data_IF_814307857689
#
_entry.id   IF_814307857689
#
_cell.length_a   1.000
_cell.length_b   1.000
_cell.length_c   1.000
_cell.angle_alpha   90.00
_cell.angle_beta   90.00
_cell.angle_gamma   90.00
#
_symmetry.space_group_name_H-M   'P 1'
#
loop_
_entity.id
_entity.type
_entity.pdbx_description
1 polymer ?
#
# COMPACT_ATOMS: atom_id res chain seq x y z
N UNK A 1 -6.77 -5.62 -15.48
CA UNK A 1 -6.62 -4.51 -16.24
C UNK A 1 -8.25 -4.08 -17.25
N UNK A 2 -8.73 -4.94 -17.74
CA UNK A 2 -10.10 -4.80 -18.16
C UNK A 2 -11.32 -4.30 -17.38
N UNK A 3 -11.56 -5.31 -16.54
CA UNK A 3 -12.69 -4.91 -15.34
C UNK A 3 -12.56 -3.61 -15.02
N UNK A 4 -11.19 -3.34 -13.71
CA UNK A 4 -11.46 -2.25 -13.07
C UNK A 4 -10.99 -1.24 -14.02
N UNK A 5 -10.81 -1.05 -15.54
CA UNK A 5 -11.32 0.54 -16.27
C UNK A 5 -12.95 0.18 -16.80
N UNK A 6 -13.45 -0.61 -16.74
CA UNK A 6 -14.61 -0.70 -16.94
C UNK A 6 -15.63 -0.48 -15.77
N UNK A 7 -15.22 -0.43 -14.65
CA UNK A 7 -15.79 -0.20 -13.16
C UNK A 7 -15.49 1.40 -13.15
N UNK A 8 -14.80 1.90 -13.51
CA UNK A 8 -14.64 3.99 -13.49
C UNK A 8 -14.67 4.28 -14.50
N UNK A 9 -15.34 3.93 -15.66
CA UNK A 9 -15.64 3.82 -17.37
C UNK A 9 -14.27 4.38 -18.00
N UNK A 10 -13.25 3.92 -17.98
CA UNK A 10 -11.67 4.12 -18.45
C UNK A 10 -10.79 4.23 -17.88
N UNK A 11 -9.72 4.00 -18.77
CA UNK A 11 -8.21 3.85 -17.68
C UNK A 11 -7.92 5.11 -17.63
N UNK A 12 -8.66 6.66 -18.24
CA UNK A 12 -8.25 7.51 -17.24
C UNK A 12 -8.67 7.81 -16.12
N UNK A 13 -9.70 7.20 -16.00
CA UNK A 13 -10.39 7.75 -14.69
C UNK A 13 -9.61 6.72 -13.39
N UNK A 14 -9.40 6.00 -13.92
CA UNK A 14 -8.07 4.76 -13.23
C UNK A 14 -6.95 5.80 -12.53
N UNK A 15 -6.16 6.25 -14.22
CA UNK A 15 -4.96 7.47 -13.09
C UNK A 15 -5.23 8.54 -12.09
N UNK A 16 -6.94 8.83 -12.76
CA UNK A 16 -7.22 9.83 -11.96
C UNK A 16 -7.40 9.70 -10.30
N UNK A 17 -7.79 8.49 -10.25
CA UNK A 17 -7.87 7.71 -8.95
C UNK A 17 -6.36 7.63 -8.33
N UNK A 18 -5.75 6.96 -9.17
CA UNK A 18 -4.59 6.50 -8.45
C UNK A 18 -3.79 8.65 -8.27
N UNK A 19 -3.95 9.05 -8.78
CA UNK A 19 -3.65 10.60 -8.21
C UNK A 19 -4.35 11.15 -7.04
N UNK A 20 -5.69 10.88 -7.02
CA UNK A 20 -6.68 10.65 -5.69
C UNK A 20 -5.95 10.59 -4.50
N UNK A 21 -5.53 9.38 -4.76
CA UNK A 21 -5.07 8.01 -3.82
C UNK A 21 -4.34 8.90 -2.92
N UNK A 22 -3.27 9.63 -3.55
CA UNK A 22 -2.26 10.31 -3.03
C UNK A 22 -2.23 11.06 -1.94
N UNK A 23 -3.44 11.81 -1.38
CA UNK A 23 -4.22 12.23 -0.71
C UNK A 23 -4.38 11.51 1.20
N UNK A 24 -4.31 10.11 0.76
CA UNK A 24 -4.65 9.09 1.92
C UNK A 24 -3.10 8.20 2.47
N UNK A 25 -2.43 8.51 1.28
CA UNK A 25 -1.13 7.81 1.04
C UNK A 25 -0.43 7.63 2.63
N UNK A 26 0.21 8.82 3.23
CA UNK A 26 0.87 9.24 4.23
C UNK A 26 -0.83 8.98 5.31
N UNK A 27 -2.07 8.68 5.07
CA UNK A 27 -2.50 8.15 6.38
C UNK A 27 -3.70 9.60 6.33
N UNK A 28 -3.09 10.96 6.14
CA UNK A 28 -3.68 12.06 6.26
C UNK A 28 -5.09 12.41 6.11
N UNK A 29 -5.52 11.55 5.47
CA UNK A 29 -7.24 10.96 4.86
C UNK A 29 -7.81 9.79 4.89
N UNK A 30 -8.66 9.32 4.90
CA UNK A 30 -8.98 7.67 5.17
C UNK A 30 -9.37 8.19 3.56
N UNK A 31 -9.36 6.29 2.86
CA UNK A 31 -9.37 6.30 1.49
C UNK A 31 -10.87 6.58 1.21
N UNK A 32 -11.36 5.83 2.00
CA UNK A 32 -12.78 5.36 1.68
C UNK A 32 -13.57 7.02 0.99
N UNK A 33 -13.30 8.24 2.07
CA UNK A 33 -14.01 9.25 2.19
C UNK A 33 -13.40 9.67 0.62
N UNK A 34 -11.53 9.28 0.48
CA UNK A 34 -11.09 9.94 -0.92
C UNK A 34 -11.97 9.55 -2.14
N UNK A 35 -12.13 8.21 -1.86
CA UNK A 35 -12.75 7.22 -3.13
C UNK A 35 -14.91 7.41 -3.29
N UNK A 36 -15.16 7.93 -2.19
CA UNK A 36 -16.32 8.78 -2.23
C UNK A 36 -16.71 9.79 -2.80
N UNK A 37 -15.48 10.76 -2.28
CA UNK A 37 -15.42 12.04 -3.30
C UNK A 37 -15.14 12.14 -4.19
N UNK A 38 -14.36 11.39 -4.88
CA UNK A 38 -13.64 11.11 -6.40
C UNK A 38 -15.29 10.41 -7.18
N UNK A 39 -15.64 9.91 -6.68
CA UNK A 39 -17.19 8.82 -7.31
C UNK A 39 -18.02 9.55 -7.36
N UNK A 40 -18.30 10.43 -6.72
CA UNK A 40 -19.15 11.87 -6.85
C UNK A 40 -18.73 12.82 -7.66
N UNK A 41 -17.58 13.66 -7.55
CA UNK A 41 -17.15 14.40 -8.48
C UNK A 41 -17.02 14.32 -9.73
N UNK A 42 -17.02 13.02 -10.08
CA UNK A 42 -16.85 11.80 -11.62
C UNK A 42 -18.41 11.26 -11.84
N UNK A 43 -19.44 11.45 -11.47
CA UNK A 43 -20.84 11.15 -11.54
C UNK A 43 -20.63 9.61 -11.63
N UNK A 44 -19.92 9.01 -10.54
CA UNK A 44 -19.67 7.37 -11.05
C UNK A 44 -20.46 6.67 -10.66
N UNK A 45 -22.08 5.92 -10.86
CA UNK A 45 -22.61 5.30 -10.28
C UNK A 45 -22.05 3.76 -9.65
N UNK A 46 -21.01 3.64 -8.92
CA UNK A 46 -20.05 2.47 -8.48
C UNK A 46 -19.92 2.39 -7.27
N UNK A 47 -20.07 1.26 -6.65
CA UNK A 47 -20.03 0.88 -5.16
C UNK A 47 -18.60 1.33 -5.03
N UNK A 48 -18.09 1.69 -3.61
CA UNK A 48 -17.21 1.91 -3.29
C UNK A 48 -16.28 0.48 -3.50
N UNK A 49 -17.04 -0.62 -2.16
CA UNK A 49 -16.66 -2.34 -2.47
C UNK A 49 -16.17 -2.71 -3.61
N UNK A 50 -16.90 -2.61 -4.32
CA UNK A 50 -16.43 -2.84 -5.76
C UNK A 50 -14.97 -2.65 -6.43
N UNK A 51 -14.70 -1.52 -6.08
CA UNK A 51 -13.05 -0.61 -6.60
C UNK A 51 -12.61 -0.87 -5.94
N UNK A 52 -12.63 -0.93 -4.06
CA UNK A 52 -11.66 -1.66 -3.06
C UNK A 52 -11.65 -3.09 -3.51
N UNK A 53 -12.36 -4.20 -3.86
CA UNK A 53 -12.06 -5.38 -4.53
C UNK A 53 -11.38 -5.92 -5.55
N UNK A 54 -10.92 -4.23 -6.76
CA UNK A 54 -10.30 -4.76 -7.76
C UNK A 54 -8.93 -4.16 -7.15
N UNK A 55 -8.92 -3.15 -6.19
CA UNK A 55 -7.64 -2.44 -6.08
C UNK A 55 -6.73 -3.54 -4.68
N UNK A 56 -7.51 -4.24 -3.98
CA UNK A 56 -6.84 -5.28 -3.64
C UNK A 56 -6.56 -6.63 -3.86
N UNK A 57 -6.75 -6.64 -5.96
CA UNK A 57 -6.53 -7.94 -6.00
C UNK A 57 -5.15 -8.34 -6.22
N UNK A 58 -4.51 -8.22 -5.12
CA UNK A 58 -3.23 -9.33 -4.86
C UNK A 58 -2.44 -10.37 -4.80
N UNK A 59 -2.04 -10.48 -5.83
CA UNK A 59 -1.38 -11.70 -6.05
C UNK A 59 -0.06 -11.98 -5.48
N UNK A 60 0.46 -12.75 -4.39
CA UNK A 60 1.78 -12.70 -3.54
C UNK A 60 2.32 -13.84 -4.10
N UNK A 61 3.64 -13.11 -3.96
CA UNK A 61 4.80 -13.70 -4.89
C UNK A 61 5.81 -14.78 -4.00
N UNK A 62 5.35 -15.81 -3.99
CA UNK A 62 5.83 -16.98 -2.91
C UNK A 62 7.34 -16.98 -2.91
N UNK A 63 7.89 -16.91 -4.60
CA UNK A 63 9.02 -17.31 -4.49
C UNK A 63 10.11 -15.75 -3.83
N UNK A 64 9.49 -14.52 -3.86
CA UNK A 64 10.12 -13.61 -3.25
C UNK A 64 9.75 -14.00 -2.01
N UNK A 65 8.74 -14.04 -1.17
CA UNK A 65 8.80 -14.62 0.03
C UNK A 65 9.69 -15.46 1.12
N UNK A 66 9.47 -16.91 -0.14
CA UNK A 66 10.65 -17.76 0.57
C UNK A 66 12.29 -17.35 0.70
N UNK A 67 12.75 -16.48 -0.36
CA UNK A 67 13.68 -15.44 -0.20
C UNK A 67 14.22 -14.37 0.81
N UNK A 68 12.95 -14.14 1.31
CA UNK A 68 13.06 -13.41 2.74
C UNK A 68 13.13 -14.12 3.93
N UNK A 69 12.46 -15.60 3.78
CA UNK A 69 12.55 -16.25 4.97
C UNK A 69 14.14 -16.79 4.74
N UNK A 70 14.65 -17.42 3.57
CA UNK A 70 15.85 -17.46 3.65
C UNK A 70 16.84 -16.61 3.94
N UNK A 71 16.97 -15.20 3.67
CA UNK A 71 17.66 -14.20 4.54
C UNK A 71 17.70 -14.00 5.96
N UNK A 72 17.06 -14.21 6.24
CA UNK A 72 16.12 -14.21 8.21
C UNK A 72 17.06 -15.28 8.48
N UNK A 73 16.55 -16.58 7.72
CA UNK A 73 17.49 -17.90 8.63
C UNK A 73 18.99 -17.49 8.36
N UNK A 74 19.62 -16.35 7.62
CA UNK A 74 20.97 -16.73 7.39
C UNK A 74 21.18 -15.10 8.72
N UNK A 75 20.38 -14.41 9.44
CA UNK A 75 20.73 -13.53 10.06
C UNK A 75 20.62 -11.89 9.50
N UNK A 76 20.49 -11.97 8.46
CA UNK A 76 19.47 -10.66 8.16
C UNK A 76 18.37 -10.47 8.46
N UNK A 77 18.50 -9.37 8.59
CA UNK A 77 16.70 -9.06 9.02
C UNK A 77 15.73 -8.35 7.97
N UNK A 78 15.03 -8.31 7.64
CA UNK A 78 14.22 -7.84 6.30
C UNK A 78 12.86 -7.28 7.10
N UNK A 79 12.78 -6.52 6.02
CA UNK A 79 11.60 -5.20 6.77
C UNK A 79 10.40 -4.90 5.37
N UNK A 80 9.50 -4.93 5.73
CA UNK A 80 8.54 -4.49 4.53
C UNK A 80 8.11 -3.04 4.48
N UNK A 81 8.56 -1.91 3.37
CA UNK A 81 8.57 -0.47 3.50
C UNK A 81 7.78 -0.60 2.13
N UNK A 82 6.13 -0.08 2.50
CA UNK A 82 5.50 0.38 1.72
C UNK A 82 4.64 1.35 1.53
N UNK A 83 4.40 2.18 0.21
CA UNK A 83 3.40 2.74 0.41
C UNK A 83 2.34 2.45 -0.18
N UNK A 84 1.75 2.55 1.39
CA UNK A 84 -0.02 2.24 0.88
C UNK A 84 -1.32 3.62 1.49
N UNK A 85 -2.32 3.53 1.04
CA UNK A 85 -2.97 4.19 1.94
C UNK A 85 -3.89 3.13 3.19
N UNK A 86 -4.66 3.51 3.80
CA UNK A 86 -5.34 3.04 5.10
C UNK A 86 -6.49 1.70 4.58
N UNK A 87 -7.07 1.82 3.91
CA UNK A 87 -7.58 0.19 3.40
C UNK A 87 -6.71 -0.92 2.67
N UNK A 88 -6.17 -0.25 2.09
CA UNK A 88 -5.13 -1.66 1.16
C UNK A 88 -4.23 -1.89 1.93
N UNK A 89 -3.34 -0.99 2.94
CA UNK A 89 -2.85 -1.54 3.95
C UNK A 89 -3.05 -2.26 5.12
N UNK A 90 -4.36 -2.08 5.33
CA UNK A 90 -5.19 -3.13 6.46
C UNK A 90 -5.38 -4.63 5.52
N UNK A 91 -5.94 -4.34 4.36
CA UNK A 91 -5.82 -5.44 4.11
C UNK A 91 -4.70 -6.78 3.60
N UNK A 92 -3.63 -5.57 3.20
CA UNK A 92 -2.25 -6.43 3.25
C UNK A 92 -1.81 -7.21 4.35
N UNK A 93 -2.24 -6.36 5.36
CA UNK A 93 -1.38 -6.94 7.01
C UNK A 93 -2.98 -7.89 7.72
N UNK A 94 -3.82 -7.96 6.91
CA UNK A 94 -4.69 -9.48 7.14
C UNK A 94 -4.78 -10.48 6.69
N UNK A 95 -4.75 -10.33 5.35
CA UNK A 95 -4.89 -11.37 4.43
C UNK A 95 -3.14 -11.55 3.74
N UNK A 96 -2.22 -11.12 3.60
CA UNK A 96 -1.02 -11.44 3.16
C UNK A 96 -0.33 -12.20 4.10
N UNK A 97 -0.40 -12.77 5.29
CA UNK A 97 0.73 -13.08 5.92
C UNK A 97 1.71 -12.70 6.12
N UNK A 98 2.10 -11.15 5.65
CA UNK A 98 3.17 -11.17 5.33
C UNK A 98 4.16 -10.59 6.93
N UNK A 99 3.46 -10.36 8.09
CA UNK A 99 3.85 -10.38 9.53
C UNK A 99 4.67 -12.00 9.77
N UNK A 100 4.37 -13.15 9.23
CA UNK A 100 5.32 -14.03 9.44
C UNK A 100 6.68 -14.58 8.56
N UNK A 101 6.87 -13.57 7.32
CA UNK A 101 7.87 -13.27 6.59
C UNK A 101 8.62 -11.81 6.87
N UNK A 102 8.04 -10.80 7.41
CA UNK A 102 9.25 -9.65 7.61
C UNK A 102 9.16 -9.37 9.46
N UNK A 103 10.75 -8.99 9.49
CA UNK A 103 11.18 -8.60 10.76
C UNK A 103 10.21 -7.47 11.43
N UNK A 104 9.49 -6.65 10.27
CA UNK A 104 8.71 -5.65 10.69
C UNK A 104 8.15 -5.00 9.24
N UNK A 105 6.83 -4.26 9.32
CA UNK A 105 6.76 -3.30 8.49
C UNK A 105 5.81 -2.20 8.76
N UNK A 106 6.26 -1.36 7.63
CA UNK A 106 6.48 0.22 7.43
C UNK A 106 5.26 0.55 6.28
N UNK A 107 4.20 0.64 6.72
CA UNK A 107 3.01 1.07 5.94
C UNK A 107 2.99 2.74 5.82
N UNK A 108 3.17 3.53 4.67
CA UNK A 108 2.95 5.14 4.66
C UNK A 108 2.26 5.58 5.81
N UNK A 109 0.78 4.88 5.59
CA UNK A 109 -0.27 5.59 6.51
C UNK A 109 -0.08 5.43 8.08
N UNK A 110 0.87 4.30 8.57
CA UNK A 110 1.03 4.56 9.92
C UNK A 110 2.63 5.25 10.04
N UNK A 111 3.00 5.17 9.17
CA UNK A 111 4.38 6.28 9.74
C UNK A 111 4.03 7.33 9.03
N UNK A 112 2.98 7.90 8.54
CA UNK A 112 2.43 9.40 7.84
C UNK A 112 3.00 10.33 7.63
N UNK A 113 4.34 9.46 6.62
CA UNK A 113 4.89 9.85 5.53
C UNK A 113 4.71 9.33 4.61
N UNK A 114 5.31 9.36 3.37
CA UNK A 114 5.52 8.26 2.34
C UNK A 114 6.82 8.44 1.30
N UNK A 115 7.52 7.64 1.07
CA UNK A 115 8.43 7.44 -0.17
C UNK A 115 7.81 8.46 -1.25
N UNK A 116 8.86 9.02 -1.98
CA UNK A 116 10.52 9.09 -2.17
C UNK A 116 10.79 10.25 -0.73
N UNK A 117 9.53 10.74 0.06
CA UNK A 117 10.06 11.38 0.96
C UNK A 117 11.28 11.00 1.86
N UNK A 118 12.47 11.99 2.24
CA UNK A 118 13.20 10.87 3.16
C UNK A 118 12.71 10.84 4.60
N UNK A 119 12.24 11.76 5.06
CA UNK A 119 11.92 11.65 6.48
C UNK A 119 10.55 10.20 6.78
N UNK A 120 10.46 9.54 5.47
CA UNK A 120 10.11 7.92 5.42
C UNK A 120 11.19 7.43 5.61
N UNK A 121 12.42 7.66 5.35
CA UNK A 121 13.11 6.53 5.15
C UNK A 121 14.09 6.91 7.06
N UNK A 122 14.25 8.20 7.87
CA UNK A 122 14.48 8.35 8.55
C UNK A 122 13.97 7.63 9.89
N UNK A 123 12.41 7.82 9.98
CA UNK A 123 11.47 7.17 10.98
C UNK A 123 11.82 5.38 10.70
N UNK A 124 12.10 4.93 9.26
CA UNK A 124 11.92 3.54 9.61
C UNK A 124 13.72 2.85 9.74
N UNK A 125 14.65 4.19 9.77
CA UNK A 125 16.11 4.00 9.85
C UNK A 125 15.69 3.80 11.52
N UNK A 126 15.43 4.73 11.79
CA UNK A 126 15.17 5.04 13.65
C UNK A 126 14.25 3.31 13.98
N UNK A 127 13.43 3.48 13.61
CA UNK A 127 12.76 1.58 14.53
C UNK A 127 13.38 0.98 13.81
N UNK A 128 14.07 0.70 13.08
CA UNK A 128 15.06 -0.70 12.91
C UNK A 128 16.66 -0.79 13.64
N UNK A 129 16.90 0.56 13.97
CA UNK A 129 18.25 0.45 14.35
C UNK A 129 19.20 0.25 13.29
N UNK A 130 18.89 0.17 11.71
CA UNK A 130 19.80 -0.16 11.10
C UNK A 130 20.93 1.11 10.85
N UNK A 131 22.09 0.62 10.76
CA UNK A 131 22.89 1.47 10.04
C UNK A 131 22.93 2.13 8.58
N UNK A 132 22.74 3.12 7.99
CA UNK A 132 23.05 3.31 6.55
C UNK A 132 24.21 2.69 6.50
N UNK A 133 24.36 1.61 5.66
CA UNK A 133 25.51 1.00 4.88
C UNK A 133 26.17 2.19 3.97
N UNK A 134 27.57 1.76 3.71
CA UNK A 134 28.31 2.45 2.65
C UNK A 134 28.18 1.70 1.50
#
# INVERSE_FOLDING_TARGET
>A
MSGFAALLRGPAAVLDLFTAERQAIDGSRDMREVLAQFLADHELPTDPEDVFAHWNAIEVNEPVLSLVDELRANGTRCFLATNQQNVRGRYMQQELSYADHFDGQFYSFEVGVAKPDPDYFTAVIEATGAEPGR
#
